data_IF_994221849564
#
_entry.id   IF_994221849564
#
_cell.length_a   1.000
_cell.length_b   1.000
_cell.length_c   1.000
_cell.angle_alpha   90.00
_cell.angle_beta   90.00
_cell.angle_gamma   90.00
#
_symmetry.space_group_name_H-M   'P 1'
#
loop_
_entity.id
_entity.type
_entity.pdbx_description
1 polymer ?
#
# COMPACT_ATOMS: atom_id res chain seq x y z
N UNK A 1 0.45 15.64 2.72
CA UNK A 1 -0.81 16.68 2.10
C UNK A 1 -1.50 17.19 3.30
N UNK A 2 -2.33 18.06 2.80
CA UNK A 2 -3.23 18.84 4.08
C UNK A 2 -4.02 17.31 4.73
N UNK A 3 -4.14 16.55 3.64
CA UNK A 3 -5.20 14.82 4.24
C UNK A 3 -4.37 14.15 3.50
N UNK A 4 -4.56 12.83 4.83
CA UNK A 4 -3.92 11.26 4.37
C UNK A 4 -5.01 10.33 3.95
N UNK A 5 -5.08 9.78 2.71
CA UNK A 5 -6.16 8.68 1.79
C UNK A 5 -5.55 7.69 2.67
N UNK A 6 -5.61 6.66 3.75
CA UNK A 6 -5.63 5.28 3.41
C UNK A 6 -5.95 4.38 2.35
N UNK A 7 -5.29 3.22 1.49
CA UNK A 7 -6.08 2.89 0.42
C UNK A 7 -6.00 1.34 0.73
N UNK A 8 -5.06 1.04 0.77
CA UNK A 8 -4.95 -0.88 1.35
C UNK A 8 -3.79 -1.55 2.47
N UNK A 9 -3.96 -2.58 3.16
CA UNK A 9 -3.32 -3.62 3.96
C UNK A 9 -2.63 -4.22 2.78
N UNK A 10 -1.22 -4.43 2.33
CA UNK A 10 -0.90 -5.52 1.53
C UNK A 10 -0.19 -6.49 2.46
N UNK A 11 -0.02 -7.72 2.13
CA UNK A 11 0.64 -8.49 2.18
C UNK A 11 2.38 -8.68 1.35
N UNK A 12 3.26 -8.46 2.52
CA UNK A 12 4.47 -9.06 0.64
C UNK A 12 4.76 -10.86 1.48
N UNK A 13 5.22 -11.13 0.62
CA UNK A 13 5.18 -12.74 0.51
C UNK A 13 6.80 -12.58 0.51
N UNK A 14 7.48 -12.87 1.42
CA UNK A 14 8.85 -12.86 1.85
C UNK A 14 9.44 -13.79 1.86
N UNK A 15 10.20 -14.28 1.62
CA UNK A 15 11.31 -15.88 1.98
C UNK A 15 12.55 -15.44 2.26
N UNK A 16 13.31 -16.28 4.08
CA UNK A 16 13.83 -15.90 4.17
C UNK A 16 15.05 -16.92 4.41
N UNK A 17 16.54 -17.62 3.89
CA UNK A 17 17.00 -18.11 3.86
C UNK A 17 18.58 -17.63 3.16
N UNK A 18 19.46 -17.83 2.21
CA UNK A 18 21.02 -16.99 2.43
C UNK A 18 20.75 -16.02 1.99
N UNK A 19 19.75 -15.52 1.48
CA UNK A 19 18.84 -14.44 1.03
C UNK A 19 17.79 -14.00 1.32
N UNK A 20 17.61 -12.53 1.45
CA UNK A 20 15.80 -12.50 1.37
C UNK A 20 15.24 -12.56 -0.13
N UNK A 21 14.65 -12.42 -0.32
CA UNK A 21 13.43 -12.76 -1.99
C UNK A 21 12.21 -12.00 -1.45
N UNK A 22 11.73 -10.95 -2.22
CA UNK A 22 10.31 -10.65 -2.42
C UNK A 22 9.66 -12.11 -3.45
N UNK A 23 8.73 -12.26 -3.33
CA UNK A 23 8.04 -13.53 -3.94
C UNK A 23 6.54 -12.82 -4.68
N UNK A 24 6.11 -11.64 -4.15
CA UNK A 24 5.04 -11.10 -4.46
C UNK A 24 3.97 -10.74 -3.59
N UNK A 25 2.68 -10.05 -3.60
CA UNK A 25 2.18 -9.67 -2.26
C UNK A 25 0.20 -10.11 -2.95
N UNK A 26 -0.17 -9.80 -1.89
CA UNK A 26 -1.73 -10.27 -1.75
C UNK A 26 -2.20 -8.25 -1.61
N UNK A 27 -3.49 -8.07 -2.51
CA UNK A 27 -3.72 -6.92 -2.14
C UNK A 27 -5.78 -7.03 -2.58
N UNK A 28 -6.15 -6.56 -1.46
CA UNK A 28 -5.55 -6.54 0.02
C UNK A 28 -5.71 -7.15 0.93
N UNK A 29 -4.54 -7.60 2.05
CA UNK A 29 -4.78 -8.46 3.20
C UNK A 29 -5.40 -8.39 3.88
N UNK A 30 -6.87 -8.82 4.37
CA UNK A 30 -7.39 -8.85 5.48
C UNK A 30 -6.37 -9.08 6.91
N UNK A 31 -7.15 -8.57 7.69
CA UNK A 31 -6.37 -8.69 8.96
C UNK A 31 -6.83 -8.06 10.29
N UNK A 32 -7.03 -8.88 11.06
CA UNK A 32 -7.83 -7.64 12.43
C UNK A 32 -7.04 -6.57 12.89
N UNK A 33 -5.99 -6.44 12.61
CA UNK A 33 -5.26 -5.35 13.16
C UNK A 33 -5.10 -3.85 12.11
N UNK A 34 -5.95 -4.51 10.94
CA UNK A 34 -6.26 -2.86 9.78
C UNK A 34 -6.42 -1.94 10.04
N UNK A 35 -6.57 -1.36 10.99
CA UNK A 35 -7.10 0.56 11.94
C UNK A 35 -5.87 0.78 12.05
N UNK A 36 -5.04 -0.40 12.83
CA UNK A 36 -3.61 -0.72 14.07
C UNK A 36 -2.75 0.13 12.23
N UNK A 37 -2.80 -0.63 11.48
CA UNK A 37 -1.34 -0.56 10.68
C UNK A 37 -1.69 0.21 9.78
N UNK A 38 -2.99 0.91 9.57
CA UNK A 38 -3.44 1.82 8.66
C UNK A 38 -3.05 3.14 9.18
N UNK A 39 -3.40 3.19 10.74
CA UNK A 39 -3.16 4.34 11.73
C UNK A 39 -1.53 4.72 11.80
N UNK A 40 -0.68 3.42 11.55
CA UNK A 40 0.48 3.94 11.58
C UNK A 40 1.33 4.06 10.04
N UNK A 41 0.69 3.60 9.33
CA UNK A 41 1.14 3.76 7.71
C UNK A 41 0.37 5.47 7.53
N UNK A 42 -0.40 5.80 7.95
CA UNK A 42 -0.78 7.55 8.01
C UNK A 42 -0.10 8.11 8.77
N UNK A 43 0.38 7.98 9.99
CA UNK A 43 1.15 9.04 10.95
C UNK A 43 2.65 8.92 10.47
N UNK A 44 2.71 7.68 9.58
CA UNK A 44 4.41 7.40 9.14
C UNK A 44 4.79 8.69 7.99
N UNK A 45 3.76 8.70 7.12
CA UNK A 45 3.37 9.68 5.97
C UNK A 45 3.24 10.74 6.44
N UNK A 46 2.42 11.43 7.22
CA UNK A 46 2.45 12.25 7.80
C UNK A 46 3.28 12.81 8.26
N UNK A 47 4.31 12.54 9.61
CA UNK A 47 5.28 12.72 9.96
C UNK A 47 6.75 13.42 9.20
N UNK A 48 6.90 12.29 8.09
CA UNK A 48 7.80 12.64 6.73
C UNK A 48 7.38 13.82 6.17
N UNK A 49 6.54 14.35 5.85
CA UNK A 49 6.04 14.80 5.22
C UNK A 49 5.36 14.97 3.84
N UNK A 50 5.33 12.98 3.90
CA UNK A 50 5.10 12.49 2.32
C UNK A 50 3.97 13.17 1.27
N UNK A 51 3.82 13.61 0.26
CA UNK A 51 2.91 14.10 -0.77
C UNK A 51 2.70 12.86 -2.01
N UNK A 52 1.78 12.83 -2.66
CA UNK A 52 1.14 11.76 -3.78
C UNK A 52 0.80 10.62 -3.14
N UNK A 53 1.26 9.39 -3.87
CA UNK A 53 1.03 7.98 -3.29
C UNK A 53 2.46 7.80 -2.65
N UNK A 54 1.95 7.02 -1.51
CA UNK A 54 3.39 6.59 -0.76
C UNK A 54 3.23 5.37 -0.46
N UNK A 55 3.97 4.09 -0.39
CA UNK A 55 3.99 3.32 -0.08
C UNK A 55 4.92 3.03 1.15
N UNK A 56 4.14 2.01 2.58
CA UNK A 56 4.98 2.14 3.53
C UNK A 56 4.98 1.00 4.13
N UNK A 57 6.06 0.46 4.03
CA UNK A 57 6.65 -0.79 4.14
C UNK A 57 6.39 -1.15 6.23
N UNK A 58 5.51 -2.13 6.18
CA UNK A 58 5.28 -2.67 7.51
C UNK A 58 5.55 -3.62 8.05
N UNK A 59 6.71 -4.29 9.01
CA UNK A 59 6.44 -5.07 9.90
C UNK A 59 5.51 -5.16 11.04
N UNK A 60 4.36 -6.02 10.75
CA UNK A 60 3.37 -6.82 12.14
C UNK A 60 4.07 -7.59 13.06
N UNK A 61 4.74 -7.29 14.18
CA UNK A 61 4.80 -8.64 15.22
C UNK A 61 3.62 -7.60 16.25
N UNK A 62 4.52 -8.34 17.60
CA UNK A 62 3.65 -7.95 18.82
C UNK A 62 3.19 -6.11 18.72
N UNK A 63 3.68 -5.32 18.25
CA UNK A 63 3.49 -4.11 17.52
C UNK A 63 3.69 -3.38 16.24
N UNK A 64 3.47 -3.15 15.58
CA UNK A 64 3.55 -2.01 13.94
C UNK A 64 5.21 -1.67 14.25
N UNK A 65 5.85 -2.21 13.18
CA UNK A 65 7.25 -1.37 13.11
C UNK A 65 7.08 -0.79 11.59
N UNK A 66 7.30 0.56 11.67
CA UNK A 66 7.64 1.04 10.12
C UNK A 66 9.22 0.74 9.38
N UNK A 67 9.17 -0.17 8.48
CA UNK A 67 10.98 -0.18 8.16
C UNK A 67 10.99 0.71 6.98
N UNK A 68 10.22 1.08 5.95
CA UNK A 68 10.69 2.20 4.74
C UNK A 68 9.41 2.49 4.75
N UNK A 69 9.92 3.79 3.82
CA UNK A 69 8.94 5.09 3.36
C UNK A 69 9.21 5.23 2.60
N UNK A 70 8.06 4.82 1.42
CA UNK A 70 8.45 4.88 -0.21
C UNK A 70 7.80 5.60 -0.84
N UNK A 71 7.93 7.41 -0.92
CA UNK A 71 7.07 8.64 -0.93
C UNK A 71 7.01 8.06 -2.79
N UNK A 72 6.63 7.04 -3.33
CA UNK A 72 6.82 6.95 -5.07
C UNK A 72 5.66 5.22 -4.87
N UNK A 73 5.14 5.13 -6.23
CA UNK A 73 4.22 3.88 -6.37
C UNK A 73 5.53 2.85 -6.47
N UNK A 74 4.79 1.86 -5.42
CA UNK A 74 5.51 0.71 -5.42
C UNK A 74 4.25 -0.84 -6.19
N UNK A 75 5.21 -1.44 -6.39
CA UNK A 75 4.61 -2.31 -7.31
C UNK A 75 2.94 -2.89 -6.48
N UNK A 76 2.85 -2.85 -5.62
CA UNK A 76 1.54 -3.18 -5.03
C UNK A 76 0.48 -2.35 -5.61
N UNK A 77 0.69 -1.34 -6.03
CA UNK A 77 -0.12 -0.18 -6.85
C UNK A 77 -1.05 -0.69 -7.95
N UNK A 78 -0.50 -1.95 -8.72
CA UNK A 78 -0.62 -2.90 -9.91
C UNK A 78 -2.49 -3.76 -9.02
N UNK A 79 -1.70 -3.93 -7.91
CA UNK A 79 -3.18 -4.80 -7.16
C UNK A 79 -3.97 -4.03 -6.66
N UNK A 80 -3.59 -2.47 -5.86
CA UNK A 80 -4.48 -1.38 -5.69
C UNK A 80 -5.52 -0.99 -6.78
N UNK A 81 -4.76 -0.45 -8.03
CA UNK A 81 -5.69 -0.78 -9.24
C UNK A 81 -7.04 -1.35 -9.09
N UNK A 82 -6.57 -2.76 -9.22
CA UNK A 82 -7.59 -3.53 -9.60
C UNK A 82 -8.88 -3.57 -8.86
N UNK A 83 -8.46 -3.36 -7.12
CA UNK A 83 -9.78 -3.91 -5.90
C UNK A 83 -10.01 -2.58 -5.01
N UNK A 84 -9.75 -1.73 -6.03
CA UNK A 84 -10.53 -0.35 -5.07
C UNK A 84 -11.43 0.25 -6.34
N UNK A 85 -12.31 0.91 -5.63
CA UNK A 85 -14.09 1.59 -6.21
C UNK A 85 -13.53 3.02 -7.35
N UNK A 86 -12.30 3.13 -7.02
CA UNK A 86 -11.75 4.71 -7.54
C UNK A 86 -10.57 4.00 -8.65
N UNK A 87 -10.73 5.36 -9.41
CA UNK A 87 -9.49 5.11 -10.40
C UNK A 87 -8.19 5.70 -9.44
N UNK A 88 -6.88 4.96 -9.99
CA UNK A 88 -5.84 5.36 -8.78
C UNK A 88 -5.01 6.35 -9.90
N UNK A 89 -5.30 6.75 -10.64
CA UNK A 89 -4.44 7.79 -11.07
C UNK A 89 -4.86 9.36 -11.14
N UNK A 90 -6.20 9.61 -10.96
CA UNK A 90 -7.19 10.41 -9.93
C UNK A 90 -7.47 10.78 -8.80
N UNK A 91 -7.02 9.89 -7.82
CA UNK A 91 -6.53 9.75 -6.64
C UNK A 91 -5.54 10.16 -6.22
N UNK A 92 -4.18 9.90 -7.11
CA UNK A 92 -3.09 10.65 -7.45
C UNK A 92 -2.75 12.03 -7.92
N UNK A 93 -3.59 12.51 -8.85
CA UNK A 93 -4.00 13.74 -9.03
C UNK A 93 -4.70 14.90 -7.96
N UNK A 94 -5.32 14.06 -7.32
CA UNK A 94 -6.26 14.84 -6.48
C UNK A 94 -5.56 14.97 -5.08
N UNK A 95 -4.54 13.85 -4.94
CA UNK A 95 -3.64 14.29 -3.54
C UNK A 95 -2.57 15.22 -3.95
N UNK A 96 -2.22 15.78 -5.14
CA UNK A 96 -2.00 17.14 -5.02
C UNK A 96 -2.75 18.37 -5.10
N UNK A 97 -3.67 18.34 -5.74
CA UNK A 97 -4.77 19.59 -6.24
C UNK A 97 -5.54 19.61 -5.15
N UNK A 98 -5.72 18.87 -4.35
CA UNK A 98 -7.07 18.90 -3.32
C UNK A 98 -8.45 17.75 -3.94
N UNK A 99 -9.07 17.95 -2.97
CA UNK A 99 -10.18 16.75 -3.81
C UNK A 99 -10.47 15.26 -3.58
N UNK A 100 -9.93 15.01 -2.70
CA UNK A 100 -9.61 13.69 -2.15
C UNK A 100 -11.08 12.79 -1.81
N UNK A 101 -11.74 11.90 -1.72
CA UNK A 101 -12.38 11.52 -0.83
C UNK A 101 -12.37 10.94 0.50
N UNK A 102 -13.20 10.88 0.82
CA UNK A 102 -12.96 10.67 2.55
C UNK A 102 -12.65 9.03 3.05
N UNK A 103 -13.15 8.36 1.84
CA UNK A 103 -12.59 7.13 1.89
C UNK A 103 -12.76 6.24 0.61
N UNK A 104 -12.26 5.20 -0.08
CA UNK A 104 -12.29 4.80 -0.92
C UNK A 104 -12.86 2.93 -0.57
N UNK A 105 -13.90 2.63 -1.32
CA UNK A 105 -14.04 0.98 -1.16
C UNK A 105 -13.44 0.16 -2.08
N UNK A 106 -13.20 -1.07 -1.38
CA UNK A 106 -12.61 -2.48 -1.77
C UNK A 106 -13.66 -3.00 -2.20
N UNK A 107 -13.66 -3.82 -3.87
CA UNK A 107 -14.53 -4.32 -4.90
C UNK A 107 -13.57 -5.74 -4.91
N UNK A 108 -12.98 -6.21 -4.68
CA UNK A 108 -11.76 -7.20 -4.70
C UNK A 108 -10.84 -7.79 -4.16
N UNK A 109 -10.05 -8.93 -4.23
CA UNK A 109 -8.84 -9.21 -4.13
C UNK A 109 -7.58 -9.42 -5.50
N UNK A 110 -6.41 -9.26 -5.07
CA UNK A 110 -5.63 -9.44 -5.91
C UNK A 110 -4.14 -10.53 -5.52
N UNK A 111 -3.99 -11.03 -5.91
CA UNK A 111 -2.20 -12.05 -5.56
C UNK A 111 -1.64 -12.15 -6.81
N UNK A 112 -0.67 -11.66 -6.83
CA UNK A 112 0.39 -11.90 -7.75
C UNK A 112 2.30 -12.41 -7.08
N UNK A 113 2.27 -13.13 -8.05
CA UNK A 113 3.80 -13.76 -7.51
C UNK A 113 5.17 -12.35 -8.48
N UNK A 114 6.21 -12.41 -8.52
CA UNK A 114 7.30 -12.32 -9.05
C UNK A 114 7.68 -12.62 -10.55
N UNK A 115 7.19 -13.73 -10.54
CA UNK A 115 7.26 -14.14 -11.98
C UNK A 115 5.99 -14.01 -13.05
N UNK A 116 4.81 -13.48 -12.33
CA UNK A 116 3.54 -13.34 -12.94
C UNK A 116 3.79 -12.02 -13.38
N UNK A 117 4.38 -11.23 -12.52
CA UNK A 117 5.01 -9.67 -13.46
C UNK A 117 5.68 -9.41 -14.10
N UNK A 118 6.24 -10.01 -14.22
CA UNK A 118 8.06 -10.26 -15.47
C UNK A 118 7.60 -10.51 -16.73
N UNK A 119 6.07 -11.51 -17.10
CA UNK A 119 5.46 -11.43 -18.08
C UNK A 119 4.65 -10.95 -18.88
N UNK A 120 4.03 -9.89 -17.99
CA UNK A 120 3.02 -9.28 -18.29
C UNK A 120 2.97 -7.26 -18.42
N UNK A 121 4.01 -6.95 -19.18
CA UNK A 121 4.23 -5.70 -20.22
C UNK A 121 4.63 -5.65 -21.61
#
# INVERSE_FOLDING_TARGET
GETVLPLTVNMQKIAVGDAIRYGGGVVPYPTPRWDEVMGVAASAADALGCRGYVGIDIVLGDRSFVVDVNPRPTTSILGVARVINREIGDLIIRARFGGLPESVGIIGSFEFTKETLGHGF
#
